data_IF_944731351764
#
_entry.id   IF_944731351764
#
_cell.length_a   1.000
_cell.length_b   1.000
_cell.length_c   1.000
_cell.angle_alpha   90.00
_cell.angle_beta   90.00
_cell.angle_gamma   90.00
#
_symmetry.space_group_name_H-M   'P 1'
#
loop_
_entity.id
_entity.type
_entity.pdbx_description
1 polymer ?
#
# COMPACT_ATOMS: atom_id res chain seq x y z
N UNK A 1 7.22 17.19 -16.60
CA UNK A 1 6.89 16.26 -17.12
C UNK A 1 6.98 15.49 -15.89
N UNK A 2 6.38 15.08 -15.08
CA UNK A 2 6.61 13.65 -14.15
C UNK A 2 6.71 12.36 -14.90
N UNK A 3 8.20 11.96 -15.30
CA UNK A 3 8.54 10.51 -15.63
C UNK A 3 7.58 9.91 -15.08
N UNK A 4 7.28 8.34 -15.96
CA UNK A 4 6.59 7.42 -15.28
C UNK A 4 7.95 6.43 -14.57
N UNK A 5 9.03 7.00 -14.53
CA UNK A 5 9.80 6.35 -13.54
C UNK A 5 10.16 7.70 -11.97
N UNK A 6 9.86 8.45 -11.93
CA UNK A 6 9.84 9.54 -11.03
C UNK A 6 8.44 8.89 -10.29
N UNK A 7 7.03 8.64 -10.78
CA UNK A 7 5.98 8.36 -10.27
C UNK A 7 6.01 6.81 -10.07
N UNK A 8 6.29 5.79 -10.51
CA UNK A 8 7.23 4.62 -9.89
C UNK A 8 8.33 4.55 -9.10
N UNK A 9 9.20 5.43 -8.56
CA UNK A 9 9.71 5.89 -7.83
C UNK A 9 8.83 6.12 -6.16
N UNK A 10 8.05 7.61 -6.39
CA UNK A 10 7.18 7.53 -5.62
C UNK A 10 6.16 6.58 -5.08
N UNK A 11 5.67 6.11 -5.58
CA UNK A 11 4.53 4.65 -5.78
C UNK A 11 5.61 3.67 -4.21
N UNK A 12 6.43 3.08 -5.27
CA UNK A 12 7.05 2.00 -4.55
C UNK A 12 7.81 3.05 -2.77
N UNK A 13 8.00 4.23 -2.81
CA UNK A 13 8.47 4.54 -1.26
C UNK A 13 6.87 4.55 -0.60
N UNK A 14 6.25 5.21 -1.04
CA UNK A 14 4.74 5.49 -0.55
C UNK A 14 4.71 3.72 0.32
N UNK A 15 4.49 3.18 -0.62
CA UNK A 15 4.09 1.39 -0.35
C UNK A 15 4.80 0.99 0.73
N UNK A 16 5.97 1.22 0.57
CA UNK A 16 7.05 0.66 1.18
C UNK A 16 6.92 1.16 2.77
N UNK A 17 6.78 2.28 3.11
CA UNK A 17 6.37 3.18 3.88
C UNK A 17 5.12 2.96 4.61
N UNK A 18 4.34 3.04 3.85
CA UNK A 18 2.55 2.70 4.57
C UNK A 18 2.65 1.46 4.71
N UNK A 19 2.64 0.15 4.23
CA UNK A 19 2.19 -0.76 4.46
C UNK A 19 3.03 -1.39 5.45
N UNK A 20 4.25 -1.27 6.53
CA UNK A 20 4.69 -1.49 7.66
C UNK A 20 3.97 -0.62 8.66
N UNK A 21 4.07 0.74 8.33
CA UNK A 21 3.68 1.50 9.41
C UNK A 21 2.10 1.21 9.89
N UNK A 22 1.26 0.84 8.98
CA UNK A 22 0.16 0.63 9.28
C UNK A 22 -0.49 -1.03 9.76
N UNK A 23 0.64 -1.49 9.37
CA UNK A 23 0.68 -3.35 10.04
C UNK A 23 1.24 -2.69 11.52
N UNK A 24 2.39 -2.16 11.93
CA UNK A 24 2.87 -1.34 13.40
C UNK A 24 1.40 -0.83 13.83
N UNK A 25 0.60 0.01 13.45
CA UNK A 25 -0.35 0.73 13.77
C UNK A 25 -1.59 -0.19 14.72
N UNK A 26 -1.75 -1.29 13.34
CA UNK A 26 -2.84 -1.95 14.19
C UNK A 26 -2.32 -3.26 15.11
N UNK A 27 -1.52 -3.67 15.74
CA UNK A 27 -0.36 -4.89 16.25
C UNK A 27 -0.86 -3.53 17.65
N UNK A 28 0.13 -3.22 17.77
CA UNK A 28 0.93 -2.12 18.47
C UNK A 28 -0.08 -1.11 19.40
N UNK A 29 -0.83 -0.57 17.92
CA UNK A 29 -1.63 0.74 18.49
C UNK A 29 -3.43 0.64 18.36
N UNK A 30 -3.92 -0.30 17.85
CA UNK A 30 -5.56 -0.69 17.60
C UNK A 30 -5.64 -1.66 18.43
N UNK A 31 -7.05 -0.99 19.53
CA UNK A 31 -7.63 -1.09 20.02
C UNK A 31 -9.14 -1.91 19.62
N UNK A 32 -7.86 -3.11 19.08
CA UNK A 32 -9.41 -4.06 18.09
C UNK A 32 -8.97 -5.74 18.70
N UNK A 33 -10.12 -6.28 18.23
CA UNK A 33 -10.22 -7.56 18.73
C UNK A 33 -8.92 -8.40 17.68
N UNK A 34 -8.52 -9.44 18.07
CA UNK A 34 -7.70 -10.43 17.13
C UNK A 34 -8.39 -10.66 15.98
N UNK A 35 -9.14 -11.05 15.85
CA UNK A 35 -9.96 -11.60 14.70
C UNK A 35 -10.04 -10.15 13.71
N UNK A 36 -10.03 -8.93 14.06
CA UNK A 36 -10.23 -7.26 13.76
C UNK A 36 -8.91 -7.56 12.77
N UNK A 37 -7.96 -7.69 13.96
CA UNK A 37 -6.21 -7.00 13.85
C UNK A 37 -5.91 -8.54 12.46
N UNK A 38 -6.40 -9.87 12.43
CA UNK A 38 -6.11 -10.40 11.29
C UNK A 38 -6.40 -9.77 9.93
N UNK A 39 -8.07 -9.56 10.27
CA UNK A 39 -8.45 -8.83 8.85
C UNK A 39 -7.71 -7.72 8.69
N UNK A 40 -7.42 -6.21 8.95
CA UNK A 40 -6.73 -5.53 8.93
C UNK A 40 -5.49 -5.73 8.79
N UNK A 41 -4.83 -6.67 8.85
CA UNK A 41 -3.12 -7.43 8.26
C UNK A 41 -3.30 -7.99 6.47
N UNK A 42 -4.61 -8.75 6.91
CA UNK A 42 -4.77 -9.13 5.40
C UNK A 42 -5.02 -7.76 4.39
N UNK A 43 -5.45 -7.01 5.05
CA UNK A 43 -6.12 -5.91 4.03
C UNK A 43 -4.79 -4.48 3.74
N UNK A 44 -3.89 -4.34 4.74
CA UNK A 44 -2.81 -3.78 4.44
C UNK A 44 -1.44 -4.75 4.02
N UNK A 45 -1.19 -5.87 4.19
CA UNK A 45 -0.60 -6.78 3.66
C UNK A 45 -0.51 -7.00 2.14
N UNK A 46 -1.73 -7.04 1.58
CA UNK A 46 -2.20 -7.78 0.91
C UNK A 46 -3.30 -6.81 -0.25
N UNK A 47 -3.94 -6.47 -0.24
CA UNK A 47 -5.17 -5.75 -0.49
C UNK A 47 -4.63 -4.36 -1.02
N UNK A 48 -3.82 -3.76 0.06
CA UNK A 48 -3.16 -2.32 -0.45
C UNK A 48 -2.10 -2.22 -1.20
N UNK A 49 -1.19 -3.04 -1.23
CA UNK A 49 -0.27 -3.36 -2.60
C UNK A 49 -0.68 -3.75 -3.75
N UNK A 50 -1.68 -4.71 -3.98
CA UNK A 50 -2.57 -5.04 -4.72
C UNK A 50 -3.19 -3.85 -5.54
N UNK A 51 -3.67 -3.13 -4.89
CA UNK A 51 -4.66 -1.59 -5.29
C UNK A 51 -3.32 -1.11 -5.81
N UNK A 52 -2.46 -0.50 -5.49
CA UNK A 52 -1.44 -0.29 -5.65
C UNK A 52 -0.91 -0.70 -7.13
N UNK A 53 -0.71 -1.74 -6.92
CA UNK A 53 -0.19 -2.15 -8.25
C UNK A 53 -0.81 -2.08 -9.67
N UNK A 54 -2.53 -2.45 -9.53
CA UNK A 54 -3.36 -1.94 -10.43
C UNK A 54 -3.17 -0.36 -10.96
N UNK A 55 -3.45 0.18 -9.53
CA UNK A 55 -3.11 1.81 -9.64
C UNK A 55 -2.12 1.69 -10.67
N UNK A 56 -0.65 1.39 -10.58
CA UNK A 56 0.75 1.55 -11.60
C UNK A 56 0.19 1.26 -13.14
N UNK A 57 -0.21 0.14 -12.95
CA UNK A 57 -0.43 -0.43 -14.29
C UNK A 57 -1.61 0.69 -15.03
N UNK A 58 -2.51 0.76 -14.39
CA UNK A 58 -3.41 1.63 -15.37
C UNK A 58 -2.46 3.19 -15.33
N UNK A 59 -1.90 3.74 -14.46
CA UNK A 59 -1.42 5.19 -15.03
C UNK A 59 -0.11 4.83 -15.74
N UNK A 60 0.41 3.54 -16.20
CA UNK A 60 1.45 3.09 -17.07
C UNK A 60 1.13 3.24 -18.36
N UNK A 61 -0.46 2.71 -18.72
CA UNK A 61 -0.73 2.77 -19.86
C UNK A 61 -1.50 4.19 -20.21
N UNK A 62 -1.82 5.07 -19.50
CA UNK A 62 -2.18 6.55 -19.98
C UNK A 62 -0.74 7.30 -19.67
N UNK A 63 0.38 7.45 -19.37
CA UNK A 63 2.06 8.43 -18.90
C UNK A 63 2.87 7.41 -19.85
N UNK A 64 2.36 7.40 -21.06
CA UNK A 64 2.99 6.33 -22.10
C UNK A 64 4.58 7.51 -22.38
#
# INVERSE_FOLDING_TARGET
>A
MFSLQVFKKILIIFVFIAVPSSLLAVWLGADATFKEKMILSLIFGIVIPLAFFIFYKITSLFLK
#
